data_IF_628873990898
#
_entry.id   IF_628873990898
#
_cell.length_a   1.000
_cell.length_b   1.000
_cell.length_c   1.000
_cell.angle_alpha   90.00
_cell.angle_beta   90.00
_cell.angle_gamma   90.00
#
_symmetry.space_group_name_H-M   'P 1'
#
loop_
_entity.id
_entity.type
_entity.pdbx_description
1 polymer ?
#
# COMPACT_ATOMS: atom_id res chain seq x y z
N UNK A 1 29.70 17.84 -69.11
CA UNK A 1 28.47 16.82 -68.25
C UNK A 1 29.06 17.11 -66.83
N UNK A 2 28.45 18.01 -66.36
CA UNK A 2 28.75 18.61 -64.82
C UNK A 2 27.80 17.89 -63.28
N UNK A 3 27.79 17.18 -63.20
CA UNK A 3 27.38 16.66 -61.81
C UNK A 3 27.75 17.39 -60.32
N UNK A 4 25.93 18.20 -60.22
CA UNK A 4 26.63 18.66 -58.66
C UNK A 4 26.12 17.60 -58.03
N UNK A 5 26.50 17.40 -56.84
CA UNK A 5 26.08 16.52 -55.87
C UNK A 5 25.33 17.37 -55.01
N UNK A 6 24.36 16.81 -54.77
CA UNK A 6 23.23 17.90 -53.31
C UNK A 6 23.96 17.55 -52.31
N UNK A 7 24.91 17.52 -51.15
CA UNK A 7 24.42 17.34 -49.59
C UNK A 7 23.49 17.91 -49.20
N UNK A 8 22.30 16.11 -48.55
CA UNK A 8 21.77 16.79 -47.41
C UNK A 8 21.84 16.77 -46.54
N UNK A 9 22.25 17.72 -45.28
CA UNK A 9 22.17 17.33 -44.14
C UNK A 9 21.32 17.59 -43.47
N UNK A 10 21.09 16.63 -43.17
CA UNK A 10 20.19 15.64 -41.92
C UNK A 10 20.35 16.26 -40.95
N UNK A 11 19.80 17.61 -40.11
CA UNK A 11 19.68 18.36 -38.97
C UNK A 11 18.89 17.23 -37.78
N UNK A 12 19.55 15.95 -37.45
CA UNK A 12 19.16 16.19 -36.22
C UNK A 12 18.92 16.65 -35.26
N UNK A 13 17.20 17.34 -34.87
CA UNK A 13 16.86 17.85 -33.82
C UNK A 13 17.14 16.85 -32.82
N UNK A 14 17.60 17.17 -31.46
CA UNK A 14 17.72 16.91 -30.25
C UNK A 14 16.03 17.29 -30.02
N UNK A 15 15.11 16.70 -29.89
CA UNK A 15 13.81 16.81 -29.34
C UNK A 15 14.64 16.95 -27.67
N UNK A 16 14.33 18.25 -26.66
CA UNK A 16 14.89 18.53 -25.53
C UNK A 16 13.07 18.03 -24.91
N UNK A 17 12.50 16.94 -24.60
CA UNK A 17 11.32 16.84 -23.71
C UNK A 17 11.78 17.18 -22.41
N UNK A 18 11.42 18.77 -22.40
CA UNK A 18 10.75 19.32 -21.49
C UNK A 18 9.64 19.00 -20.80
N UNK A 19 9.73 18.17 -19.83
CA UNK A 19 8.67 17.83 -18.54
C UNK A 19 8.52 19.13 -18.11
N UNK A 20 6.75 19.60 -18.21
CA UNK A 20 6.62 20.71 -17.78
C UNK A 20 6.39 20.37 -16.18
N UNK A 21 7.08 21.13 -15.59
CA UNK A 21 7.10 21.12 -13.82
C UNK A 21 5.37 20.61 -13.26
N UNK A 22 5.07 19.55 -13.04
CA UNK A 22 3.98 18.86 -12.01
C UNK A 22 3.53 19.62 -11.00
N UNK A 23 3.17 20.51 -10.26
CA UNK A 23 3.11 21.25 -9.85
C UNK A 23 3.07 20.96 -8.11
N UNK A 24 4.23 21.04 -7.49
CA UNK A 24 4.66 20.64 -5.78
C UNK A 24 5.27 18.94 -6.12
N UNK A 25 6.30 19.16 -6.27
CA UNK A 25 7.29 18.22 -5.50
C UNK A 25 8.10 18.20 -4.32
N UNK A 26 7.39 17.80 -3.17
CA UNK A 26 7.61 17.93 -1.75
C UNK A 26 9.03 18.29 -1.82
N UNK A 27 9.91 19.46 -2.05
CA UNK A 27 11.04 19.50 -2.04
C UNK A 27 11.79 18.75 -1.08
N UNK A 28 12.86 18.65 -1.23
CA UNK A 28 14.12 17.48 -0.62
C UNK A 28 13.50 16.00 -0.68
N UNK A 29 12.69 15.33 -1.57
CA UNK A 29 12.37 14.40 -1.78
C UNK A 29 13.30 13.74 -2.66
N UNK A 30 14.12 12.58 -2.91
CA UNK A 30 14.99 12.12 -3.76
C UNK A 30 14.05 12.18 -5.08
N UNK A 31 14.72 12.82 -6.00
CA UNK A 31 14.03 12.81 -7.49
C UNK A 31 13.66 11.52 -7.73
N UNK A 32 14.47 10.45 -7.70
CA UNK A 32 14.32 9.05 -7.99
C UNK A 32 12.97 8.11 -6.89
N UNK A 33 12.59 8.79 -5.91
CA UNK A 33 11.41 7.88 -5.47
C UNK A 33 10.17 8.46 -5.91
N UNK A 34 10.36 9.71 -6.79
CA UNK A 34 9.30 10.23 -7.12
C UNK A 34 8.77 9.53 -8.64
N UNK A 35 10.56 9.74 -9.58
CA UNK A 35 10.05 9.08 -10.89
C UNK A 35 9.76 7.58 -10.87
N UNK A 36 10.17 6.74 -9.63
CA UNK A 36 9.96 5.24 -9.90
C UNK A 36 9.18 4.58 -8.71
N UNK A 37 8.07 5.77 -8.44
CA UNK A 37 7.04 5.66 -7.59
C UNK A 37 6.01 4.69 -7.71
N UNK A 38 5.40 3.42 -7.41
CA UNK A 38 4.70 2.64 -8.01
C UNK A 38 3.23 3.33 -8.53
N UNK A 39 2.80 2.82 -9.62
CA UNK A 39 1.17 2.84 -9.63
C UNK A 39 0.52 1.78 -9.12
N UNK A 40 -0.79 1.99 -8.94
CA UNK A 40 -1.55 1.02 -8.20
C UNK A 40 -2.64 0.59 -9.11
N UNK A 41 -3.34 -0.64 -9.39
CA UNK A 41 -4.35 -0.89 -9.91
C UNK A 41 -5.16 -1.31 -8.99
N UNK A 42 -6.18 -0.71 -8.92
CA UNK A 42 -7.27 -1.53 -7.89
C UNK A 42 -8.16 -1.94 -8.55
N UNK A 43 -8.69 -3.44 -7.91
CA UNK A 43 -9.74 -4.02 -8.43
C UNK A 43 -10.63 -3.56 -9.73
N UNK A 44 -11.26 -3.56 -10.56
CA UNK A 44 -12.34 -3.03 -11.03
C UNK A 44 -13.84 -3.15 -10.39
N UNK A 45 -14.27 -4.03 -9.57
CA UNK A 45 -15.10 -4.29 -8.74
C UNK A 45 -15.21 -4.45 -7.20
N UNK A 46 -13.87 -3.54 -6.43
CA UNK A 46 -13.60 -3.07 -5.06
C UNK A 46 -14.46 -2.17 -4.95
N UNK A 47 -15.17 -2.21 -3.93
CA UNK A 47 -15.89 -1.52 -3.29
C UNK A 47 -15.27 -0.51 -2.02
N UNK A 48 -14.44 -1.10 -2.03
CA UNK A 48 -12.87 -0.33 -0.91
C UNK A 48 -11.63 0.23 -1.49
N UNK A 49 -12.31 1.39 -1.33
CA UNK A 49 -11.62 2.77 -2.07
C UNK A 49 -10.05 3.33 -1.20
N UNK A 50 -9.01 4.07 -1.43
CA UNK A 50 -8.07 4.43 -0.75
C UNK A 50 -8.87 5.36 0.29
N UNK A 51 -8.49 5.27 1.24
CA UNK A 51 -9.41 6.64 2.23
C UNK A 51 -8.71 7.77 3.03
N UNK A 52 -9.06 8.90 3.17
CA UNK A 52 -8.64 9.66 3.74
C UNK A 52 -8.30 9.42 5.61
N UNK A 53 -6.95 9.70 5.93
CA UNK A 53 -6.44 8.81 7.48
C UNK A 53 -7.77 9.96 8.40
N UNK A 54 -7.88 11.25 8.40
CA UNK A 54 -9.04 11.87 9.00
C UNK A 54 -10.12 11.48 8.95
N UNK A 55 -10.50 11.09 7.93
CA UNK A 55 -12.39 10.61 7.70
C UNK A 55 -12.16 9.29 8.55
N UNK A 56 -10.94 8.55 8.41
CA UNK A 56 -10.89 7.29 8.94
C UNK A 56 -10.79 7.70 11.13
N UNK A 57 -10.21 8.63 11.49
CA UNK A 57 -10.03 8.80 12.62
C UNK A 57 -11.59 9.57 12.88
N UNK A 58 -12.73 10.55 12.23
CA UNK A 58 -13.54 10.90 12.47
C UNK A 58 -14.66 9.75 12.68
N UNK A 59 -14.54 8.46 12.41
CA UNK A 59 -15.32 7.76 12.57
C UNK A 59 -14.65 6.17 13.27
N UNK A 60 -14.06 6.92 14.03
CA UNK A 60 -13.60 5.86 15.23
C UNK A 60 -13.22 6.46 16.55
N UNK A 61 -13.51 5.46 17.76
CA UNK A 61 -13.28 5.91 19.18
C UNK A 61 -12.01 4.81 19.57
N UNK A 62 -10.96 5.49 20.45
CA UNK A 62 -10.36 4.55 21.24
C UNK A 62 -11.04 3.70 22.06
N UNK A 63 -10.89 2.39 21.98
CA UNK A 63 -11.51 1.11 22.92
C UNK A 63 -10.27 0.52 23.50
N UNK A 64 -10.49 -0.58 24.35
CA UNK A 64 -10.03 -1.65 24.71
C UNK A 64 -11.11 -2.63 25.57
N UNK A 65 -11.13 -3.39 24.79
CA UNK A 65 -11.81 -5.11 24.80
C UNK A 65 -13.51 -4.41 24.40
N UNK A 66 -13.53 -3.39 23.39
CA UNK A 66 -14.77 -3.07 23.17
C UNK A 66 -15.03 -1.73 24.50
N UNK A 67 -14.43 -1.04 25.21
CA UNK A 67 -15.22 -0.04 26.11
C UNK A 67 -14.47 0.97 25.67
N UNK A 68 -14.75 2.16 26.13
CA UNK A 68 -14.11 3.56 25.46
C UNK A 68 -13.09 3.67 26.17
N UNK A 69 -11.69 4.34 25.87
CA UNK A 69 -10.53 4.32 26.92
C UNK A 69 -10.43 5.85 26.69
N UNK A 70 -10.07 6.69 28.41
CA UNK A 70 -9.74 8.06 27.78
C UNK A 70 -8.56 8.35 26.65
N UNK A 71 -8.53 9.12 26.10
CA UNK A 71 -7.91 9.96 25.12
C UNK A 71 -7.24 11.29 25.07
N UNK A 72 -6.82 11.56 23.91
CA UNK A 72 -6.10 12.94 24.05
C UNK A 72 -7.60 13.85 23.47
N UNK A 73 -7.45 15.06 23.41
CA UNK A 73 -8.51 16.33 23.52
C UNK A 73 -9.29 15.80 21.82
N UNK A 74 -10.83 15.37 22.30
CA UNK A 74 -11.43 14.77 20.67
C UNK A 74 -11.82 16.04 20.30
N UNK A 75 -11.66 16.35 19.04
CA UNK A 75 -12.02 14.81 18.53
C UNK A 75 -10.06 14.56 18.01
N UNK A 76 -10.75 12.81 17.39
CA UNK A 76 -9.14 12.56 16.92
C UNK A 76 -8.26 12.89 16.14
N UNK A 77 -7.03 13.45 15.95
CA UNK A 77 -7.02 13.89 14.84
C UNK A 77 -5.49 13.38 14.85
N UNK A 78 -5.04 13.74 13.24
CA UNK A 78 -3.43 13.29 13.22
C UNK A 78 -2.73 13.78 13.82
N UNK A 79 -2.40 14.64 14.83
CA UNK A 79 -1.54 15.62 15.78
C UNK A 79 -1.78 15.17 17.07
N UNK A 80 -2.91 14.17 17.54
CA UNK A 80 -2.99 13.24 18.58
C UNK A 80 -2.92 12.03 18.85
N UNK A 81 -3.01 11.56 18.02
CA UNK A 81 -3.63 9.52 18.17
C UNK A 81 -2.73 9.18 18.77
N UNK A 82 -1.58 9.62 18.22
CA UNK A 82 0.02 8.58 18.85
C UNK A 82 0.03 8.57 20.81
N UNK A 83 -0.78 9.89 21.14
CA UNK A 83 -1.01 9.79 22.61
C UNK A 83 -1.80 8.93 23.15
N UNK A 84 -2.47 8.03 22.94
CA UNK A 84 -2.99 6.55 22.61
C UNK A 84 -1.68 5.59 23.15
N UNK A 85 -2.33 4.51 23.92
CA UNK A 85 -1.59 3.50 24.43
C UNK A 85 -1.63 2.40 23.29
N UNK A 86 -0.22 1.89 23.59
CA UNK A 86 -0.20 0.60 21.96
C UNK A 86 -1.01 -0.58 22.11
N UNK A 87 -1.52 -0.86 23.09
CA UNK A 87 -3.26 -1.57 23.35
C UNK A 87 -4.48 -1.28 22.94
N UNK A 88 -4.06 0.14 22.43
CA UNK A 88 -5.65 0.91 22.05
C UNK A 88 -6.13 0.57 20.81
N UNK A 89 -7.35 0.40 20.52
CA UNK A 89 -8.05 -0.28 19.14
C UNK A 89 -8.68 1.23 18.71
N UNK A 90 -8.39 1.60 17.94
CA UNK A 90 -9.18 2.67 16.78
C UNK A 90 -10.64 1.81 16.32
N UNK A 91 -11.53 2.14 17.35
CA UNK A 91 -12.66 1.02 16.83
C UNK A 91 -13.86 2.11 16.43
N UNK A 92 -14.63 1.46 15.31
CA UNK A 92 -15.35 1.56 14.25
C UNK A 92 -17.18 2.48 15.49
N UNK A 93 -17.51 3.57 14.85
CA UNK A 93 -18.30 3.48 15.48
C UNK A 93 -19.39 3.29 14.86
N UNK A 94 -19.62 3.01 13.97
CA UNK A 94 -20.60 2.28 13.06
C UNK A 94 -20.55 0.63 13.03
N UNK A 95 -21.63 -0.10 13.11
CA UNK A 95 -21.87 -1.39 12.77
C UNK A 95 -21.61 -1.31 10.88
N UNK A 96 -20.28 -2.42 10.91
CA UNK A 96 -19.75 -2.39 9.72
C UNK A 96 -20.34 -3.07 8.79
N UNK A 97 -21.14 -3.97 9.36
CA UNK A 97 -22.00 -5.04 8.64
C UNK A 97 -23.35 -3.92 8.18
N UNK A 98 -23.63 -2.73 7.85
CA UNK A 98 -24.39 -2.16 7.59
C UNK A 98 -23.91 -1.13 6.61
N UNK A 99 -23.06 -1.62 6.10
CA UNK A 99 -21.93 -0.78 5.19
C UNK A 99 -22.02 0.34 4.82
N UNK A 100 -21.67 1.58 6.07
CA UNK A 100 -21.19 2.53 6.18
C UNK A 100 -20.86 3.14 4.64
N UNK A 101 -20.96 4.44 4.54
CA UNK A 101 -20.49 4.92 3.71
C UNK A 101 -19.09 5.58 4.07
N UNK A 102 -18.38 5.70 4.70
CA UNK A 102 -17.34 6.13 4.84
C UNK A 102 -16.12 5.29 5.08
N UNK A 103 -16.71 3.51 4.76
CA UNK A 103 -15.55 2.49 4.88
C UNK A 103 -15.46 2.42 3.06
N UNK A 104 -16.31 2.92 2.19
CA UNK A 104 -15.95 2.73 1.03
C UNK A 104 -14.73 4.00 0.29
N UNK A 105 -14.15 4.72 0.98
CA UNK A 105 -13.18 5.29 0.98
C UNK A 105 -13.01 6.54 -0.35
N UNK A 106 -11.94 6.82 -0.90
CA UNK A 106 -12.47 8.14 -2.37
C UNK A 106 -11.67 7.06 -3.53
N UNK A 107 -12.62 6.65 -4.15
CA UNK A 107 -12.25 6.09 -5.76
C UNK A 107 -11.47 7.14 -6.55
N UNK A 108 -10.74 6.69 -6.91
CA UNK A 108 -9.28 7.64 -7.54
C UNK A 108 -10.44 8.28 -9.18
N UNK A 109 -10.22 9.12 -9.61
CA UNK A 109 -10.55 10.15 -10.79
C UNK A 109 -9.69 9.02 -12.04
N UNK A 110 -10.28 9.92 -13.17
CA UNK A 110 -9.58 8.92 -14.77
C UNK A 110 -8.14 9.54 -14.77
N UNK A 111 -7.19 10.52 -14.01
CA UNK A 111 -6.11 10.67 -13.57
C UNK A 111 -5.23 10.08 -12.39
N UNK A 112 -6.29 9.05 -11.89
CA UNK A 112 -5.85 8.23 -10.65
C UNK A 112 -5.67 9.33 -9.14
N UNK A 113 -6.03 10.02 -9.26
CA UNK A 113 -5.90 11.54 -8.34
C UNK A 113 -7.29 10.76 -6.98
N UNK A 114 -7.06 10.72 -5.97
CA UNK A 114 -8.36 10.85 -4.86
C UNK A 114 -8.29 12.51 -4.62
N UNK A 115 -9.61 12.89 -4.90
CA UNK A 115 -9.86 13.91 -4.89
C UNK A 115 -9.97 14.62 -3.62
N UNK A 116 -9.98 15.59 -2.84
CA UNK A 116 -10.24 16.00 -1.46
C UNK A 116 -9.76 14.97 -0.14
N UNK A 117 -9.15 13.99 -0.48
CA UNK A 117 -8.79 13.16 0.21
C UNK A 117 -7.50 12.52 0.05
N UNK A 118 -6.01 12.39 1.28
CA UNK A 118 -4.54 12.32 1.58
C UNK A 118 -5.04 11.02 1.84
N UNK A 119 -4.79 9.57 0.55
CA UNK A 119 -4.90 8.64 1.34
C UNK A 119 -3.43 7.81 1.02
N UNK A 120 -2.38 7.79 1.16
CA UNK A 120 -0.77 7.42 1.30
C UNK A 120 0.03 8.49 2.10
N UNK A 121 1.05 7.73 2.37
CA UNK A 121 2.07 8.37 2.47
C UNK A 121 3.41 7.80 2.02
N UNK A 122 4.37 8.28 1.59
CA UNK A 122 5.92 7.93 0.79
C UNK A 122 6.47 8.19 1.91
N UNK A 123 7.31 7.41 2.76
CA UNK A 123 8.42 7.17 3.91
C UNK A 123 9.66 6.88 3.37
N UNK A 124 10.45 7.47 3.30
CA UNK A 124 12.05 7.35 2.71
C UNK A 124 13.11 7.24 3.89
N UNK A 125 13.70 6.18 3.78
CA UNK A 125 15.09 5.27 4.63
C UNK A 125 16.07 5.29 3.92
N UNK A 126 17.01 6.34 4.68
CA UNK A 126 18.10 6.37 3.95
C UNK A 126 18.92 5.47 4.79
N UNK A 127 19.64 4.89 4.34
CA UNK A 127 20.25 3.64 4.79
C UNK A 127 21.96 3.67 4.62
N UNK A 128 22.73 5.10 4.29
CA UNK A 128 23.93 5.35 4.30
C UNK A 128 24.45 4.56 2.61
N UNK A 129 25.48 5.43 2.42
CA UNK A 129 26.05 4.98 1.36
C UNK A 129 25.62 4.94 0.00
N UNK A 130 24.56 5.71 0.05
CA UNK A 130 23.70 5.51 -1.55
C UNK A 130 22.59 5.17 -1.39
N UNK A 131 22.09 3.90 -0.38
CA UNK A 131 21.61 3.06 -0.17
C UNK A 131 19.89 3.59 0.47
N UNK A 132 18.82 3.62 -0.16
CA UNK A 132 17.88 4.00 0.36
C UNK A 132 16.38 3.14 0.03
N UNK A 133 15.27 3.18 1.12
CA UNK A 133 14.17 2.15 1.04
C UNK A 133 13.63 3.35 0.82
N UNK A 134 12.49 3.31 -0.30
CA UNK A 134 10.92 4.08 -0.34
C UNK A 134 10.11 2.96 0.15
N UNK A 135 9.39 3.47 0.96
CA UNK A 135 8.16 2.87 1.12
C UNK A 135 6.90 3.87 0.78
N UNK A 136 6.25 3.01 0.31
CA UNK A 136 4.43 3.38 -0.48
C UNK A 136 3.52 2.94 0.48
N UNK A 137 2.63 3.59 0.89
CA UNK A 137 1.81 3.19 1.91
C UNK A 137 0.45 3.40 1.93
N UNK A 138 -0.26 2.79 1.62
CA UNK A 138 -1.55 2.70 1.22
C UNK A 138 -2.62 2.60 2.81
N UNK A 139 -3.81 3.52 2.46
CA UNK A 139 -4.69 3.15 3.77
C UNK A 139 -5.92 3.18 3.13
N UNK A 140 -6.43 1.70 3.95
CA UNK A 140 -8.04 1.33 3.75
C UNK A 140 -8.88 1.67 4.63
N UNK A 141 -9.92 2.17 4.61
CA UNK A 141 -10.88 2.35 5.95
C UNK A 141 -11.55 0.57 6.40
N UNK A 142 -11.50 -0.34 5.42
CA UNK A 142 -11.97 -1.49 5.45
C UNK A 142 -11.43 -2.59 4.97
N UNK A 143 -10.83 -3.65 4.92
CA UNK A 143 -10.56 -4.90 4.76
C UNK A 143 -11.68 -6.41 4.48
N UNK A 144 -12.17 -6.38 3.48
CA UNK A 144 -12.69 -7.90 3.34
C UNK A 144 -11.69 -8.88 3.02
N UNK A 145 -11.57 -9.38 4.43
CA UNK A 145 -10.24 -10.41 3.83
C UNK A 145 -10.57 -11.54 3.32
N UNK A 146 -11.56 -11.79 2.42
CA UNK A 146 -11.74 -12.98 1.27
C UNK A 146 -12.91 -14.47 1.54
N UNK A 147 -13.44 -14.73 0.85
CA UNK A 147 -14.47 -16.10 0.95
C UNK A 147 -13.69 -17.28 0.76
N UNK A 148 -14.00 -17.91 1.85
CA UNK A 148 -13.08 -19.44 2.07
C UNK A 148 -13.72 -20.63 0.93
N UNK A 149 -13.19 -20.76 -0.60
CA UNK A 149 -13.82 -21.51 -1.28
C UNK A 149 -15.18 -21.03 -2.05
N UNK A 150 -14.94 -19.55 -1.95
CA UNK A 150 -16.17 -18.64 -2.73
C UNK A 150 -17.24 -19.34 -1.90
N UNK A 151 -17.61 -19.05 -0.78
CA UNK A 151 -18.61 -19.52 0.04
C UNK A 151 -18.20 -17.72 1.22
N UNK A 152 -19.67 -16.91 0.60
CA UNK A 152 -19.66 -15.66 1.31
C UNK A 152 -20.27 -16.06 2.86
N UNK A 153 -20.70 -16.99 3.28
CA UNK A 153 -20.98 -17.66 4.69
C UNK A 153 -19.69 -17.82 5.58
N UNK A 154 -18.66 -18.40 4.96
CA UNK A 154 -17.46 -18.41 4.79
C UNK A 154 -16.48 -17.35 4.62
N UNK A 155 -16.25 -16.10 5.52
CA UNK A 155 -15.47 -15.07 4.96
C UNK A 155 -14.27 -14.63 6.38
N UNK A 156 -13.16 -14.43 6.04
CA UNK A 156 -12.42 -14.56 7.46
C UNK A 156 -11.47 -13.63 6.69
N UNK A 157 -10.73 -12.69 8.05
CA UNK A 157 -9.69 -11.44 8.08
C UNK A 157 -10.63 -10.28 7.70
N UNK A 158 -11.66 -10.09 8.21
CA UNK A 158 -12.60 -8.45 8.02
C UNK A 158 -11.96 -7.78 8.57
N UNK A 159 -11.29 -6.46 8.44
CA UNK A 159 -11.57 -6.06 9.74
C UNK A 159 -11.38 -4.17 9.27
N UNK A 160 -11.62 -3.39 10.33
CA UNK A 160 -11.95 -2.20 9.96
C UNK A 160 -10.42 -1.61 10.37
N UNK A 161 -9.95 -0.82 8.95
CA UNK A 161 -8.21 -0.14 8.86
C UNK A 161 -7.72 -1.13 8.24
N UNK A 162 -6.54 -0.54 7.62
CA UNK A 162 -6.04 -1.70 6.55
C UNK A 162 -4.95 -0.84 6.29
N UNK A 163 -3.60 -1.24 5.75
CA UNK A 163 -2.43 -0.37 5.80
C UNK A 163 -1.67 -1.76 5.15
N UNK A 164 -0.98 -1.25 3.84
CA UNK A 164 -0.78 -2.04 2.32
C UNK A 164 0.40 -0.98 2.38
N UNK A 165 1.73 -1.98 1.74
CA UNK A 165 2.32 -0.89 0.72
C UNK A 165 3.21 -1.66 0.00
N UNK A 166 3.92 -0.58 -1.16
CA UNK A 166 5.13 -1.16 -1.73
C UNK A 166 5.84 -0.38 -1.47
N UNK A 167 7.38 -1.24 -1.50
CA UNK A 167 8.50 -0.77 -1.20
C UNK A 167 9.54 -0.73 -2.42
N UNK A 168 10.37 0.07 -2.43
CA UNK A 168 11.36 0.00 -3.56
C UNK A 168 12.85 0.55 -3.07
N UNK A 169 13.60 -0.57 -3.41
CA UNK A 169 15.20 -0.41 -2.59
C UNK A 169 15.83 0.14 -3.45
N UNK A 170 16.80 1.60 -3.22
CA UNK A 170 17.34 2.06 -4.44
C UNK A 170 19.01 1.74 -4.04
N UNK A 171 19.83 1.43 -5.09
CA UNK A 171 21.35 1.63 -4.69
C UNK A 171 21.85 2.90 -5.79
N UNK A 172 22.82 4.08 -5.11
CA UNK A 172 22.95 5.17 -5.63
C UNK A 172 21.54 5.53 -6.56
N UNK A 173 20.37 6.07 -6.10
CA UNK A 173 19.25 6.60 -6.92
C UNK A 173 18.82 5.59 -7.72
N UNK A 174 19.38 4.56 -8.32
CA UNK A 174 19.19 3.22 -9.40
C UNK A 174 18.03 2.27 -8.72
N UNK A 175 16.74 1.99 -8.94
CA UNK A 175 15.83 0.91 -8.38
C UNK A 175 16.67 -0.34 -8.40
N UNK A 176 16.26 -1.29 -7.02
CA UNK A 176 17.31 -3.01 -7.64
C UNK A 176 15.94 -3.80 -7.36
N UNK A 177 15.08 -3.68 -6.47
CA UNK A 177 14.46 -4.87 -5.94
C UNK A 177 13.05 -3.72 -5.85
N UNK A 178 12.16 -4.72 -5.98
CA UNK A 178 10.34 -4.16 -5.17
C UNK A 178 9.73 -5.50 -4.50
N UNK A 179 9.22 -4.85 -3.45
CA UNK A 179 8.73 -5.26 -2.81
C UNK A 179 7.28 -5.42 -2.78
N UNK A 180 6.25 -6.37 -2.39
CA UNK A 180 4.66 -6.07 -2.43
C UNK A 180 3.79 -6.66 -0.81
N UNK A 181 3.85 -5.79 -0.53
CA UNK A 181 2.93 -6.78 0.60
C UNK A 181 1.78 -7.67 0.51
N UNK A 182 1.43 -8.60 1.03
CA UNK A 182 0.28 -9.33 1.28
C UNK A 182 -0.12 -9.98 2.19
N UNK A 183 -1.27 -9.40 3.01
CA UNK A 183 -1.23 -9.80 4.37
C UNK A 183 -0.45 -9.80 5.43
N UNK A 184 0.10 -10.53 6.47
CA UNK A 184 1.40 -10.18 7.54
C UNK A 184 2.52 -10.69 6.34
N UNK A 185 2.69 -10.73 4.80
CA UNK A 185 4.17 -10.90 4.51
C UNK A 185 4.36 -10.43 3.38
N UNK A 186 4.24 -11.16 2.16
CA UNK A 186 4.32 -10.26 0.85
C UNK A 186 5.82 -11.35 -0.36
N UNK A 187 6.18 -10.38 -1.52
CA UNK A 187 6.84 -11.10 -2.33
C UNK A 187 7.57 -9.77 -2.52
N UNK A 188 9.47 -10.28 -2.80
CA UNK A 188 10.07 -9.52 -3.40
C UNK A 188 10.63 -9.82 -4.78
N UNK A 189 10.80 -9.00 -5.68
CA UNK A 189 11.26 -9.23 -6.74
C UNK A 189 12.58 -8.36 -7.53
N UNK A 190 13.17 -8.65 -8.22
CA UNK A 190 14.42 -7.67 -8.77
C UNK A 190 13.61 -6.70 -9.52
N UNK A 191 13.92 -5.23 -9.80
CA UNK A 191 13.39 -4.46 -10.30
C UNK A 191 13.10 -4.29 -11.83
N UNK A 192 14.06 -5.03 -12.60
CA UNK A 192 14.04 -5.55 -14.15
C UNK A 192 12.84 -6.45 -14.24
N UNK A 193 12.54 -7.55 -13.54
CA UNK A 193 11.48 -8.63 -13.32
C UNK A 193 10.22 -7.86 -13.22
N UNK A 194 9.62 -6.93 -12.62
CA UNK A 194 8.41 -6.33 -12.72
C UNK A 194 7.55 -5.89 -13.81
N UNK A 195 6.17 -5.66 -13.64
CA UNK A 195 5.80 -4.98 -14.59
C UNK A 195 6.21 -3.19 -14.65
N UNK A 196 6.13 -2.77 -15.68
CA UNK A 196 6.28 -1.02 -15.42
C UNK A 196 5.59 -0.30 -16.15
N UNK A 197 4.87 0.76 -15.85
CA UNK A 197 4.91 1.84 -17.24
C UNK A 197 5.50 2.68 -17.99
N UNK A 198 5.44 2.53 -19.24
CA UNK A 198 6.02 3.52 -19.89
C UNK A 198 7.32 4.60 -19.79
N UNK A 199 6.96 5.33 -18.55
CA UNK A 199 7.78 5.64 -17.81
C UNK A 199 8.79 4.96 -16.80
N UNK A 200 8.82 4.16 -16.81
CA UNK A 200 9.60 3.47 -15.56
C UNK A 200 9.16 2.93 -13.77
N UNK A 201 7.45 3.00 -13.91
CA UNK A 201 6.98 3.50 -12.81
C UNK A 201 6.47 1.92 -12.55
N UNK A 202 6.76 1.31 -11.56
CA UNK A 202 6.86 -0.28 -11.35
C UNK A 202 5.09 -0.31 -11.24
N UNK A 203 4.59 -1.39 -11.54
CA UNK A 203 2.86 -1.60 -11.59
C UNK A 203 2.90 -2.38 -10.36
N UNK A 204 2.01 -2.00 -9.32
CA UNK A 204 1.18 -3.21 -8.21
C UNK A 204 -0.48 -3.81 -8.33
N UNK A 205 -1.06 -4.38 -8.48
CA UNK A 205 -2.62 -4.92 -8.33
C UNK A 205 -2.82 -5.43 -6.88
N UNK A 206 -4.06 -4.31 -6.65
CA UNK A 206 -4.10 -4.35 -5.09
C UNK A 206 -5.54 -5.40 -5.55
N UNK A 207 -5.49 -6.74 -4.18
CA UNK A 207 -6.79 -7.43 -4.77
C UNK A 207 -7.83 -6.87 -3.81
N UNK A 208 -8.65 -6.90 -4.43
CA UNK A 208 -10.59 -7.26 -4.22
C UNK A 208 -10.84 -7.25 -2.93
N UNK A 209 -11.13 -6.08 -1.99
CA UNK A 209 -11.32 -6.46 -0.78
C UNK A 209 -10.35 -6.57 0.23
N UNK A 210 -9.14 -7.53 0.12
CA UNK A 210 -8.07 -7.62 0.87
C UNK A 210 -6.77 -6.70 0.24
N UNK A 211 -7.16 -5.96 -0.46
CA UNK A 211 -5.44 -4.78 -0.90
C UNK A 211 -4.63 -5.08 -0.45
N UNK A 212 -3.85 -6.79 -0.49
CA UNK A 212 -2.65 -7.45 -0.93
C UNK A 212 -2.47 -6.98 -2.35
N UNK A 213 -1.21 -6.90 -2.63
CA UNK A 213 -0.52 -5.81 -3.24
C UNK A 213 0.25 -7.50 -4.04
N UNK A 214 0.61 -7.51 -5.37
CA UNK A 214 0.52 -8.57 -6.73
C UNK A 214 1.47 -7.96 -7.45
N UNK A 215 2.34 -8.31 -8.28
CA UNK A 215 3.08 -8.10 -9.33
C UNK A 215 2.70 -8.16 -10.50
N UNK A 216 1.21 -8.84 -10.45
CA UNK A 216 0.59 -9.51 -11.62
C UNK A 216 -0.53 -9.27 -11.18
N UNK A 217 -1.15 -9.22 -12.54
CA UNK A 217 -3.11 -9.13 -12.40
C UNK A 217 -2.84 -11.13 -12.67
N UNK A 218 -4.29 -11.46 -11.95
CA UNK A 218 -4.91 -12.81 -12.12
C UNK A 218 -5.43 -13.18 -10.52
N UNK A 219 -5.55 -14.18 -10.53
CA UNK A 219 -6.16 -15.10 -8.99
C UNK A 219 -4.43 -15.58 -8.37
N UNK A 220 -4.73 -15.02 -6.94
CA UNK A 220 -3.57 -15.54 -6.61
C UNK A 220 -3.69 -16.50 -4.88
N UNK A 221 -3.55 -17.66 -4.95
CA UNK A 221 -3.50 -18.46 -3.69
C UNK A 221 -2.74 -17.89 -2.49
N UNK A 222 -3.08 -17.37 -1.42
CA UNK A 222 -2.25 -16.94 -0.04
C UNK A 222 -2.56 -18.26 0.55
N UNK A 223 -2.88 -19.13 0.72
CA UNK A 223 -3.07 -20.46 1.93
C UNK A 223 -1.37 -20.88 2.04
N UNK A 224 -0.37 -21.11 1.23
CA UNK A 224 0.63 -21.03 1.28
C UNK A 224 2.15 -19.54 1.23
N UNK A 225 2.05 -19.27 2.68
CA UNK A 225 3.05 -17.91 2.64
C UNK A 225 3.99 -18.57 1.52
N UNK A 226 4.12 -17.28 0.96
CA UNK A 226 5.49 -17.16 -0.84
C UNK A 226 4.87 -17.89 -2.32
N UNK A 227 3.75 -18.20 -1.76
CA UNK A 227 3.87 -19.61 -3.27
C UNK A 227 2.36 -19.06 -3.79
N UNK A 228 2.01 -18.69 -4.58
CA UNK A 228 1.23 -18.55 -5.64
C UNK A 228 0.72 -19.40 -6.51
N UNK A 229 -0.47 -20.43 -5.69
CA UNK A 229 -0.96 -21.47 -6.79
C UNK A 229 -2.21 -21.18 -7.48
N UNK A 230 -2.32 -22.16 -8.92
CA UNK A 230 -2.97 -21.37 -9.50
C UNK A 230 -4.66 -21.32 -8.91
N UNK A 231 -5.23 -21.97 -7.50
CA UNK A 231 -6.23 -22.35 -6.84
C UNK A 231 -5.86 -22.76 -5.57
N UNK A 232 -6.86 -22.24 -4.29
CA UNK A 232 -6.36 -22.24 -3.40
C UNK A 232 -7.75 -22.30 -1.91
N UNK A 233 -7.45 -22.16 -1.25
CA UNK A 233 -8.90 -22.32 -0.05
C UNK A 233 -9.21 -21.26 0.42
N UNK A 234 -8.61 -20.32 -0.29
CA UNK A 234 -9.09 -18.62 0.31
C UNK A 234 -7.49 -18.25 -0.64
N UNK A 235 -8.59 -16.73 -1.74
CA UNK A 235 -7.51 -16.65 -3.16
C UNK A 235 -7.75 -15.08 -2.98
N UNK A 236 -6.91 -14.15 -3.40
CA UNK A 236 -7.02 -13.26 -3.91
C UNK A 236 -6.75 -12.81 -5.14
N UNK A 237 -8.05 -11.68 -6.19
CA UNK A 237 -8.28 -11.36 -7.11
C UNK A 237 -7.57 -9.87 -7.24
N UNK A 238 -6.94 -10.16 -8.53
CA UNK A 238 -6.54 -8.70 -9.14
C UNK A 238 -6.71 -8.45 -10.38
N UNK A 239 -6.73 -7.25 -10.62
CA UNK A 239 -7.15 -6.85 -12.71
C UNK A 239 -6.48 -5.49 -12.56
N UNK A 240 -6.72 -5.23 -14.11
CA UNK A 240 -5.97 -3.87 -14.30
C UNK A 240 -7.47 -2.93 -14.50
N UNK A 241 -7.90 -2.98 -12.79
CA UNK A 241 -9.00 -1.77 -12.91
C UNK A 241 -8.55 -0.41 -12.54
N UNK A 242 -9.00 -0.02 -11.62
CA UNK A 242 -9.05 1.61 -11.39
C UNK A 242 -7.62 2.02 -11.69
N UNK A 243 -7.43 2.66 -12.37
CA UNK A 243 -6.06 3.68 -11.90
C UNK A 243 -5.90 4.35 -10.97
N UNK A 244 -4.93 4.13 -10.23
CA UNK A 244 -4.44 4.91 -9.26
C UNK A 244 -2.93 5.15 -8.77
N UNK A 245 -2.46 6.86 -8.82
CA UNK A 245 -1.89 7.09 -8.79
C UNK A 245 -1.18 7.74 -7.50
N UNK A 246 -0.51 7.28 -6.02
CA UNK A 246 -0.22 7.51 -4.74
C UNK A 246 -0.04 9.11 -5.03
N UNK A 247 1.00 8.77 -5.76
CA UNK A 247 1.64 10.28 -5.71
C UNK A 247 0.76 11.76 -5.25
N UNK A 248 -0.21 11.38 -6.06
CA UNK A 248 -1.51 12.80 -6.41
C UNK A 248 -2.32 13.14 -5.25
N UNK A 249 -2.05 12.22 -3.93
CA UNK A 249 -2.36 12.69 -2.81
C UNK A 249 -2.04 11.76 -1.70
N UNK A 250 -0.95 12.41 -1.40
CA UNK A 250 0.35 11.52 -0.29
C UNK A 250 1.28 12.67 0.36
N UNK A 251 1.04 11.91 1.81
CA UNK A 251 2.26 12.73 2.90
C UNK A 251 3.56 12.18 2.42
N UNK A 252 4.55 13.23 2.82
CA UNK A 252 5.84 12.48 2.41
C UNK A 252 7.06 12.97 3.42
N UNK A 253 7.58 12.06 3.97
CA UNK A 253 8.43 11.61 5.70
C UNK A 253 9.87 11.44 5.06
N UNK A 254 10.66 12.01 5.50
CA UNK A 254 11.77 11.04 5.75
C UNK A 254 11.91 10.24 7.17
N UNK A 255 12.88 9.35 7.01
CA UNK A 255 12.43 8.32 8.38
C UNK A 255 13.87 8.56 8.70
N UNK A 256 14.27 8.55 9.92
CA UNK A 256 15.58 8.51 10.85
C UNK A 256 15.70 7.22 11.92
N UNK A 257 16.33 6.09 11.29
CA UNK A 257 16.22 4.74 11.51
C UNK A 257 17.00 4.68 13.04
N UNK A 258 18.03 6.02 13.54
CA UNK A 258 18.85 5.69 14.17
C UNK A 258 18.19 6.27 15.81
N UNK A 259 17.38 7.87 15.36
CA UNK A 259 16.22 8.34 16.15
C UNK A 259 14.88 7.68 16.47
N UNK A 260 14.70 7.05 15.93
CA UNK A 260 13.37 6.35 14.87
C UNK A 260 12.42 7.46 15.32
N UNK A 261 12.64 8.64 14.33
CA UNK A 261 11.81 9.48 14.49
C UNK A 261 11.35 9.91 12.92
N UNK A 262 10.31 10.81 12.42
CA UNK A 262 9.86 10.61 11.31
C UNK A 262 10.56 12.42 11.15
N UNK A 263 10.20 13.00 9.69
CA UNK A 263 10.43 14.52 9.35
C UNK A 263 9.36 14.73 8.38
N UNK A 264 8.59 15.76 8.04
CA UNK A 264 7.78 15.74 7.60
C UNK A 264 8.77 16.41 5.71
N UNK A 265 8.69 16.46 4.82
CA UNK A 265 9.44 17.24 3.69
C UNK A 265 8.71 18.52 3.32
N UNK A 266 7.36 18.45 3.87
CA UNK A 266 6.46 19.94 3.75
C UNK A 266 6.44 20.67 4.91
N UNK A 267 6.18 21.34 5.20
CA UNK A 267 6.24 22.29 6.80
C UNK A 267 4.78 22.17 6.89
N UNK A 268 4.02 22.27 7.56
CA UNK A 268 3.17 21.89 8.37
C UNK A 268 2.15 20.47 8.31
N UNK A 269 2.98 19.51 7.30
CA UNK A 269 2.51 17.74 7.36
C UNK A 269 2.21 17.28 8.79
N UNK A 270 1.09 17.11 9.66
CA UNK A 270 0.93 16.30 10.61
C UNK A 270 1.77 14.73 10.47
N UNK A 271 2.54 14.98 11.43
CA UNK A 271 3.66 13.89 11.64
C UNK A 271 3.62 12.64 12.70
N UNK A 272 2.54 12.94 14.32
CA UNK A 272 2.45 12.76 15.17
C UNK A 272 1.62 10.97 14.97
N UNK A 273 0.57 11.44 14.20
CA UNK A 273 0.19 9.72 13.87
C UNK A 273 1.01 8.90 13.64
N UNK A 274 2.46 8.75 12.75
CA UNK A 274 2.95 7.59 12.56
C UNK A 274 3.61 7.06 13.71
N UNK A 275 3.43 7.85 14.74
CA UNK A 275 3.78 7.21 16.08
C UNK A 275 3.07 6.51 17.01
N UNK A 276 1.66 6.50 16.44
CA UNK A 276 0.71 5.30 17.07
C UNK A 276 0.72 4.32 17.31
N UNK A 277 0.87 3.54 18.49
CA UNK A 277 1.40 2.35 18.42
C UNK A 277 0.49 1.57 18.98
N UNK A 278 -0.90 1.88 19.01
CA UNK A 278 -2.12 0.89 18.90
C UNK A 278 -2.47 0.09 17.64
N UNK A 279 -3.54 -0.07 17.26
CA UNK A 279 -4.24 -0.82 16.33
C UNK A 279 -5.26 0.11 15.57
N UNK A 280 -4.88 0.56 14.27
CA UNK A 280 -5.81 1.04 13.34
C UNK A 280 -6.81 0.12 12.94
N UNK A 281 -7.94 -0.01 13.61
CA UNK A 281 -9.10 -0.60 13.83
C UNK A 281 -9.53 -1.39 14.91
N UNK A 282 -10.79 -2.14 14.79
CA UNK A 282 -11.56 -2.83 15.92
C UNK A 282 -9.98 -3.79 16.36
N UNK A 283 -10.60 -4.07 18.26
CA UNK A 283 -10.38 -5.24 18.23
C UNK A 283 -11.16 -6.52 17.34
N UNK A 284 -10.50 -7.82 17.56
CA UNK A 284 -11.20 -9.10 16.75
C UNK A 284 -12.55 -9.14 17.80
N UNK A 285 -13.52 -9.27 17.27
CA UNK A 285 -14.70 -9.75 17.80
C UNK A 285 -14.79 -10.62 18.65
N UNK A 286 -15.29 -10.65 19.33
CA UNK A 286 -15.53 -11.89 20.56
C UNK A 286 -16.29 -12.55 20.20
N UNK A 287 -16.21 -14.12 20.12
CA UNK A 287 -17.06 -15.25 20.27
C UNK A 287 -18.57 -15.61 20.42
N UNK A 288 -18.68 -14.24 21.40
CA UNK A 288 -20.28 -13.82 21.89
C UNK A 288 -20.65 -13.00 21.13
N UNK A 289 -20.26 -11.76 19.90
CA UNK A 289 -20.47 -11.14 18.97
C UNK A 289 -21.37 -11.95 17.98
N UNK A 290 -22.63 -11.54 17.60
CA UNK A 290 -23.55 -12.48 16.59
C UNK A 290 -23.16 -12.40 15.65
N UNK A 291 -22.27 -11.10 15.10
CA UNK A 291 -21.54 -10.90 13.43
C UNK A 291 -20.19 -11.77 13.71
N UNK A 292 -19.73 -12.58 14.49
CA UNK A 292 -18.80 -12.89 14.78
C UNK A 292 -19.05 -14.45 14.04
N UNK A 293 -17.73 -15.24 13.51
CA UNK A 293 -17.78 -16.90 13.17
C UNK A 293 -16.36 -16.77 13.28
N UNK A 294 -15.90 -17.66 14.04
CA UNK A 294 -14.41 -17.86 13.97
C UNK A 294 -14.66 -19.71 14.28
N UNK A 295 -13.77 -20.04 12.91
CA UNK A 295 -12.93 -21.73 12.77
C UNK A 295 -12.31 -22.08 12.53
N UNK A 296 -11.54 -23.05 13.20
CA UNK A 296 -9.87 -23.43 13.08
C UNK A 296 -9.31 -22.27 13.18
N UNK A 297 -9.62 -21.57 14.38
CA UNK A 297 -8.52 -20.42 14.82
C UNK A 297 -8.53 -18.83 13.94
N UNK A 298 -9.32 -19.00 12.52
CA UNK A 298 -9.78 -17.95 11.97
C UNK A 298 -11.04 -17.42 12.09
N UNK A 299 -10.81 -15.85 12.47
CA UNK A 299 -12.23 -14.92 12.63
C UNK A 299 -12.51 -14.49 11.26
N UNK A 300 -13.94 -14.32 11.52
CA UNK A 300 -14.68 -13.22 10.54
C UNK A 300 -14.23 -12.18 10.48
N UNK A 301 -14.18 -11.69 12.08
CA UNK A 301 -13.81 -9.98 12.22
C UNK A 301 -12.60 -9.90 12.77
N UNK A 302 -11.22 -10.05 12.10
CA UNK A 302 -10.47 -9.66 13.19
C UNK A 302 -9.93 -8.49 13.50
N UNK A 303 -8.42 -8.28 13.82
CA UNK A 303 -8.21 -7.08 14.82
C UNK A 303 -7.77 -6.36 13.27
N UNK A 304 -7.49 -5.03 13.50
CA UNK A 304 -7.16 -4.07 12.82
C UNK A 304 -5.03 -4.12 12.81
N UNK A 305 -4.76 -3.78 11.93
CA UNK A 305 -3.28 -3.60 11.78
C UNK A 305 -2.68 -2.97 12.61
N UNK A 306 -1.57 -2.94 12.73
CA UNK A 306 -0.61 -1.51 13.60
C UNK A 306 -0.02 -0.77 12.25
N UNK A 307 0.52 0.73 12.82
CA UNK A 307 0.72 1.34 11.70
C UNK A 307 2.28 1.27 11.28
N UNK A 308 2.40 2.06 10.17
CA UNK A 308 3.89 2.41 9.54
C UNK A 308 4.68 2.16 10.00
N UNK A 309 5.23 2.50 11.02
CA UNK A 309 6.36 2.30 11.66
C UNK A 309 6.62 0.81 12.21
N UNK A 310 5.39 0.41 12.38
CA UNK A 310 5.50 -1.23 12.78
C UNK A 310 6.19 -2.23 11.33
N UNK A 311 6.08 -1.76 9.80
CA UNK A 311 6.52 -2.33 8.43
C UNK A 311 7.77 -2.32 8.57
N UNK A 312 9.06 -2.62 9.80
CA UNK A 312 10.34 -2.44 9.70
C UNK A 312 10.97 -1.49 8.87
N UNK A 313 11.46 -0.32 8.97
CA UNK A 313 11.24 0.41 7.82
C UNK A 313 12.90 1.11 7.99
N UNK A 314 13.84 -0.44 8.69
CA UNK A 314 15.16 -0.16 8.69
C UNK A 314 15.90 -1.68 8.54
N UNK A 315 14.37 -2.22 7.74
CA UNK A 315 15.46 -3.53 7.41
C UNK A 315 16.22 -3.70 6.55
N UNK A 316 17.25 -4.94 7.39
CA UNK A 316 18.44 -5.28 6.81
C UNK A 316 18.15 -5.58 4.87
N UNK A 317 17.38 -6.71 4.44
CA UNK A 317 16.26 -7.26 3.30
C UNK A 317 15.51 -6.39 2.90
N UNK A 318 15.63 -7.02 1.74
CA UNK A 318 14.34 -6.30 0.90
C UNK A 318 12.80 -7.04 1.93
N UNK A 319 12.79 -7.99 2.14
CA UNK A 319 12.21 -9.13 2.81
C UNK A 319 11.94 -8.44 3.89
N UNK A 320 10.73 -8.48 4.98
CA UNK A 320 10.71 -8.01 6.64
C UNK A 320 11.65 -9.69 7.15
N UNK A 321 12.31 -8.84 8.15
CA UNK A 321 12.94 -10.13 9.04
C UNK A 321 11.67 -10.71 10.20
N UNK A 322 10.82 -11.98 9.51
CA UNK A 322 10.06 -12.61 10.42
C UNK A 322 10.74 -14.47 10.08
N UNK A 323 11.26 -14.65 10.36
CA UNK A 323 11.70 -16.02 10.39
C UNK A 323 11.84 -16.67 8.65
N UNK A 324 10.96 -15.90 7.77
CA UNK A 324 11.47 -16.65 6.31
C UNK A 324 12.34 -16.19 5.59
N UNK A 325 12.83 -16.96 5.06
CA UNK A 325 14.05 -16.51 3.90
C UNK A 325 13.50 -15.68 3.13
N UNK A 326 14.55 -14.32 3.19
CA UNK A 326 14.05 -13.85 2.17
C UNK A 326 14.43 -13.70 0.63
N UNK A 327 13.51 -14.02 -0.36
CA UNK A 327 13.20 -14.65 -1.73
C UNK A 327 13.48 -13.38 -2.12
N UNK A 328 14.06 -12.43 -3.08
CA UNK A 328 14.48 -11.65 -4.33
C UNK A 328 13.73 -12.59 -5.61
N UNK A 329 13.10 -12.73 -6.10
CA UNK A 329 12.15 -13.43 -7.42
C UNK A 329 12.89 -12.48 -8.57
N UNK A 330 13.16 -13.34 -9.51
CA UNK A 330 13.47 -13.22 -10.92
C UNK A 330 12.68 -12.91 -12.34
N UNK A 331 11.61 -14.23 -11.58
CA UNK A 331 10.39 -14.45 -12.63
C UNK A 331 9.22 -14.18 -11.67
N UNK A 332 8.55 -13.80 -12.67
CA UNK A 332 6.75 -13.75 -11.88
C UNK A 332 6.11 -14.91 -12.34
N UNK A 333 5.15 -15.14 -11.03
CA UNK A 333 4.37 -16.76 -11.10
C UNK A 333 3.34 -15.93 -10.61
N UNK A 334 2.44 -17.04 -10.63
CA UNK A 334 2.04 -17.87 -12.07
C UNK A 334 2.12 -17.60 -13.18
N UNK A 335 2.62 -18.48 -14.03
CA UNK A 335 2.40 -17.87 -15.29
C UNK A 335 1.51 -18.18 -15.76
N UNK A 336 0.52 -17.27 -16.55
CA UNK A 336 -0.78 -17.71 -17.10
C UNK A 336 -0.27 -19.04 -18.12
N UNK A 337 -1.73 -19.72 -18.00
CA UNK A 337 -1.26 -21.19 -19.20
C UNK A 337 -1.55 -20.61 -20.76
N UNK A 338 -1.59 -19.04 -21.24
CA UNK A 338 -1.61 -18.84 -22.75
C UNK A 338 -0.90 -17.82 -22.92
N UNK A 339 0.44 -17.96 -23.67
CA UNK A 339 0.89 -18.03 -24.31
C UNK A 339 2.48 -18.69 -24.89
N UNK A 340 2.22 -19.99 -25.08
CA UNK A 340 3.11 -20.74 -25.89
C UNK A 340 2.38 -21.51 -27.75
N UNK A 341 2.69 -19.78 -28.31
CA UNK A 341 2.03 -20.03 -29.85
C UNK A 341 2.17 -18.60 -30.20
N UNK A 342 2.63 -17.82 -31.18
CA UNK A 342 3.95 -18.48 -31.82
C UNK A 342 5.73 -17.36 -31.15
#
# INVERSE_FOLDING_TARGET
>A
MGFYHLLVMAACAMLVVESAPTKRQAAGVPDYVLKYAPVVYLHSEDPYMPTDLQVFLNNTTPRVAFAEVPGPSKPLTLENVNQLGDTVYLTSNDDVTKDPTWIKGTRPDANGKTNGAVTAAVIVTDKGNGNVDAFYMYFYAYNYGGEVLGWDALNFGNHVGDWEHVMIRFASGVPQAVWYSQHANGQAFTYPTVEKTSSGRPVAYSARGSHANYAIPGTHDHTIPNLNLPGGVLEDYTDRGVYWDPLLSAYFYAYDAGRNAFTPYEDGTPTNWLGFKGRWGDQEYPTSDARQVKLFGQAKFASGPTGPADKQLNRSNVCPDNGNMCIVRRILVPRGVEGEEE
#
